data_IF_438726526193
#
_entry.id   IF_438726526193
#
_cell.length_a   1.000
_cell.length_b   1.000
_cell.length_c   1.000
_cell.angle_alpha   90.00
_cell.angle_beta   90.00
_cell.angle_gamma   90.00
#
_symmetry.space_group_name_H-M   'P 1'
#
loop_
_entity.id
_entity.type
_entity.pdbx_description
1 polymer ?
#
# COMPACT_ATOMS: atom_id res chain seq x y z
N UNK A 1 25.29 -21.75 14.00
CA UNK A 1 24.37 -20.86 13.79
C UNK A 1 23.77 -20.91 12.09
N UNK A 2 22.79 -21.56 12.05
CA UNK A 2 22.13 -21.84 10.68
C UNK A 2 20.86 -20.93 10.63
N UNK A 3 21.11 -20.05 10.12
CA UNK A 3 20.05 -19.22 9.33
C UNK A 3 19.57 -20.09 8.40
N UNK A 4 18.15 -20.58 8.71
CA UNK A 4 17.19 -21.60 8.51
C UNK A 4 16.68 -21.04 7.02
N UNK A 5 16.85 -22.19 6.17
CA UNK A 5 16.15 -21.71 4.50
C UNK A 5 14.91 -21.32 4.22
N UNK A 6 14.02 -20.52 5.08
CA UNK A 6 12.68 -20.06 5.07
C UNK A 6 12.86 -18.45 5.42
N UNK A 7 13.75 -17.34 5.04
CA UNK A 7 13.36 -16.06 5.54
C UNK A 7 12.44 -15.57 4.53
N UNK A 8 11.25 -14.59 5.21
CA UNK A 8 9.97 -14.07 4.47
C UNK A 8 10.76 -13.73 3.15
N UNK A 9 9.43 -13.86 1.95
CA UNK A 9 9.67 -13.45 0.82
C UNK A 9 9.37 -11.64 0.70
N UNK A 10 10.13 -10.84 1.10
CA UNK A 10 9.81 -9.94 0.86
C UNK A 10 9.78 -8.94 -0.29
N UNK A 11 8.53 -8.09 -0.46
CA UNK A 11 7.91 -7.17 -1.39
C UNK A 11 9.31 -6.47 -1.80
N UNK A 12 9.33 -5.92 -3.54
CA UNK A 12 10.47 -5.32 -3.94
C UNK A 12 9.82 -4.98 -4.93
N UNK A 13 9.61 -3.50 -4.80
CA UNK A 13 9.70 -2.48 -5.55
C UNK A 13 10.43 -2.47 -6.79
N UNK A 14 9.32 -2.80 -8.12
CA UNK A 14 9.85 -2.53 -9.21
C UNK A 14 9.58 -1.64 -10.18
N UNK A 15 9.49 -0.82 -11.09
CA UNK A 15 9.16 0.10 -11.81
C UNK A 15 7.66 -0.18 -12.64
N UNK A 16 7.39 -1.88 -12.76
CA UNK A 16 6.65 -2.72 -13.33
C UNK A 16 4.94 -1.72 -12.27
N UNK A 17 5.20 -1.59 -10.86
CA UNK A 17 4.44 -0.88 -9.89
C UNK A 17 3.98 0.27 -10.50
N UNK A 18 4.86 1.37 -10.89
CA UNK A 18 4.95 2.44 -11.17
C UNK A 18 3.58 2.84 -11.76
N UNK A 19 2.49 4.55 -10.97
CA UNK A 19 1.92 5.00 -11.43
C UNK A 19 1.77 6.02 -12.33
N UNK A 20 2.16 6.48 -11.27
CA UNK A 20 2.03 8.44 -11.43
C UNK A 20 3.75 8.87 -11.46
N UNK A 21 5.05 7.94 -11.07
CA UNK A 21 6.07 8.85 -10.65
C UNK A 21 6.11 9.81 -9.96
N UNK A 22 5.16 9.72 -8.67
CA UNK A 22 5.03 10.91 -7.68
C UNK A 22 4.41 10.23 -6.57
N UNK A 23 3.49 10.96 -5.91
CA UNK A 23 3.36 10.45 -4.80
C UNK A 23 2.55 9.42 -4.37
N UNK A 24 1.80 8.52 -5.45
CA UNK A 24 0.78 7.34 -4.84
C UNK A 24 1.93 6.74 -5.00
N UNK A 25 3.31 6.82 -6.40
CA UNK A 25 4.42 5.68 -5.81
C UNK A 25 5.26 5.78 -5.00
N UNK A 26 5.39 6.75 -4.14
CA UNK A 26 6.18 7.23 -2.92
C UNK A 26 5.41 6.39 -1.92
N UNK A 27 4.27 6.65 -1.95
CA UNK A 27 3.26 6.25 -0.55
C UNK A 27 3.49 4.41 -1.01
N UNK A 28 3.74 3.85 -1.71
CA UNK A 28 3.25 2.53 -2.28
C UNK A 28 4.79 1.65 -1.55
N UNK A 29 5.95 2.75 -2.11
CA UNK A 29 7.38 2.47 -1.54
C UNK A 29 7.14 2.10 -0.12
N UNK A 30 6.59 2.78 0.49
CA UNK A 30 7.09 3.54 2.37
C UNK A 30 5.80 2.00 2.60
N UNK A 31 4.27 1.73 2.05
CA UNK A 31 3.82 0.83 2.60
C UNK A 31 4.57 -0.30 2.59
N UNK A 32 5.18 -0.44 1.36
CA UNK A 32 5.91 -1.43 0.87
C UNK A 32 7.64 -2.01 2.29
N UNK A 33 7.54 -1.10 2.78
CA UNK A 33 8.97 -0.46 3.55
C UNK A 33 8.07 -0.81 4.81
N UNK A 34 7.12 -0.47 4.95
CA UNK A 34 5.82 -1.03 6.29
C UNK A 34 6.14 -2.50 6.40
N UNK A 35 5.38 -2.51 5.05
CA UNK A 35 4.94 -4.09 4.87
C UNK A 35 6.02 -5.30 5.13
N UNK A 36 7.11 -4.69 4.83
CA UNK A 36 9.06 -5.67 4.89
C UNK A 36 9.53 -5.47 6.22
N UNK A 37 9.25 -4.48 7.22
CA UNK A 37 9.77 -4.07 8.39
C UNK A 37 8.95 -5.20 9.17
N UNK A 38 7.52 -5.22 9.13
CA UNK A 38 6.59 -6.33 9.94
C UNK A 38 7.31 -7.47 9.83
N UNK A 39 7.65 -7.94 8.07
CA UNK A 39 7.86 -9.46 8.03
C UNK A 39 8.85 -9.54 8.47
N UNK A 40 10.23 -9.04 8.63
CA UNK A 40 10.93 -9.23 8.94
C UNK A 40 10.90 -9.35 10.83
N UNK A 41 10.61 -8.35 11.51
CA UNK A 41 9.94 -8.91 12.74
C UNK A 41 8.69 -9.65 13.68
N UNK A 42 8.11 -9.87 12.21
CA UNK A 42 6.96 -10.40 13.31
C UNK A 42 7.51 -12.18 13.91
N UNK A 43 8.07 -12.61 13.93
CA UNK A 43 8.81 -13.70 14.34
C UNK A 43 9.59 -13.76 15.83
N UNK A 44 10.26 -12.00 15.95
CA UNK A 44 11.15 -11.81 16.70
C UNK A 44 10.24 -10.29 17.74
N UNK A 45 9.29 -10.60 17.47
CA UNK A 45 8.87 -9.57 18.95
C UNK A 45 9.04 -9.81 19.88
N UNK A 46 9.98 -8.89 20.97
CA UNK A 46 9.61 -8.95 22.19
C UNK A 46 8.43 -8.92 23.02
N UNK A 47 7.67 -8.04 22.32
CA UNK A 47 6.24 -7.53 23.06
C UNK A 47 5.30 -7.60 21.92
N UNK A 48 3.73 -7.79 22.51
CA UNK A 48 2.91 -7.40 21.84
C UNK A 48 2.85 -5.69 21.17
N UNK A 49 2.96 -4.91 22.26
CA UNK A 49 3.56 -3.21 21.98
C UNK A 49 4.19 -2.95 21.06
N UNK A 50 5.51 -3.96 20.92
CA UNK A 50 5.98 -3.42 19.36
C UNK A 50 5.20 -4.03 17.99
N UNK A 51 4.72 -5.32 17.89
CA UNK A 51 3.68 -5.41 16.85
C UNK A 51 2.35 -4.70 16.84
N UNK A 52 1.37 -4.18 17.79
CA UNK A 52 0.88 -3.01 17.89
C UNK A 52 0.97 -1.55 17.39
N UNK A 53 2.22 -0.66 17.37
CA UNK A 53 3.19 -0.21 16.97
C UNK A 53 3.13 -0.61 15.93
N UNK A 54 3.61 -1.57 14.74
CA UNK A 54 3.68 -1.31 13.44
C UNK A 54 2.50 -1.64 12.65
N UNK A 55 1.34 -2.34 13.41
CA UNK A 55 0.25 -2.12 12.94
C UNK A 55 -0.42 -1.43 12.53
N UNK A 56 -0.26 -0.53 13.77
CA UNK A 56 -1.21 0.97 14.15
C UNK A 56 -0.08 1.89 12.90
N UNK A 57 1.06 1.60 12.86
CA UNK A 57 1.47 2.89 11.71
C UNK A 57 1.37 2.71 10.28
N UNK A 58 0.83 1.05 10.28
CA UNK A 58 0.63 0.48 8.71
C UNK A 58 -0.63 0.90 8.29
N UNK A 59 -1.47 1.20 9.37
CA UNK A 59 -2.97 1.37 9.08
C UNK A 59 -2.95 2.81 9.47
N UNK A 60 -2.82 3.83 9.73
CA UNK A 60 -2.65 5.14 9.84
C UNK A 60 -2.29 5.55 8.74
N UNK A 61 -0.88 4.83 7.93
CA UNK A 61 -0.47 5.47 6.06
C UNK A 61 -1.13 4.93 5.69
N UNK A 62 -2.00 3.73 5.10
CA UNK A 62 -2.64 3.31 4.36
C UNK A 62 -3.93 4.50 4.53
N UNK A 63 -4.18 4.33 5.49
CA UNK A 63 -5.52 5.21 5.56
C UNK A 63 -5.05 7.00 4.67
N UNK A 64 -4.10 7.37 5.56
CA UNK A 64 -3.88 8.97 4.64
C UNK A 64 -3.61 8.42 2.59
N UNK A 65 -2.74 7.61 2.70
CA UNK A 65 -2.49 7.00 0.99
C UNK A 65 -3.77 6.97 0.63
N UNK A 66 -4.71 6.25 0.83
CA UNK A 66 -6.19 5.78 0.63
C UNK A 66 -6.90 7.22 0.09
N UNK A 67 -6.72 8.66 1.07
CA UNK A 67 -6.97 9.51 0.41
C UNK A 67 -6.57 10.26 -0.65
N UNK A 68 -5.10 10.18 -0.41
CA UNK A 68 -4.67 10.43 -1.91
C UNK A 68 -5.07 9.77 -2.97
N UNK A 69 -4.93 8.52 -3.10
CA UNK A 69 -5.50 7.62 -4.06
C UNK A 69 -6.87 8.25 -4.75
N UNK A 70 -8.00 8.29 -3.49
CA UNK A 70 -9.13 8.71 -4.30
C UNK A 70 -9.37 10.01 -4.68
N UNK A 71 -8.69 11.18 -4.18
CA UNK A 71 -8.53 12.41 -4.91
C UNK A 71 -7.97 12.81 -6.19
N UNK A 72 -6.62 11.58 -6.66
CA UNK A 72 -5.89 11.28 -7.66
C UNK A 72 -6.94 10.75 -8.53
N UNK A 73 -7.74 9.61 -8.61
CA UNK A 73 -8.70 9.48 -9.39
C UNK A 73 -10.01 10.27 -9.65
N UNK A 74 -10.62 10.64 -8.70
CA UNK A 74 -11.04 12.10 -9.41
C UNK A 74 -10.51 12.98 -10.31
N UNK A 75 -9.01 13.33 -10.03
CA UNK A 75 -8.50 14.08 -11.00
C UNK A 75 -8.22 13.85 -11.98
N UNK A 76 -8.21 12.34 -12.57
CA UNK A 76 -7.91 11.94 -13.85
C UNK A 76 -9.01 11.30 -14.74
N UNK A 77 -10.87 11.19 -14.04
CA UNK A 77 -11.62 10.88 -14.44
C UNK A 77 -11.41 9.21 -14.39
N UNK A 78 -10.99 8.76 -13.44
CA UNK A 78 -10.84 6.86 -13.15
C UNK A 78 -12.75 6.57 -13.13
N UNK A 79 -13.01 5.83 -13.78
CA UNK A 79 -14.41 5.67 -13.50
C UNK A 79 -14.68 4.73 -12.47
N UNK A 80 -14.02 3.63 -11.85
CA UNK A 80 -14.19 3.09 -10.98
C UNK A 80 -14.05 3.31 -9.59
N UNK A 81 -14.21 5.13 -9.09
CA UNK A 81 -13.85 5.06 -7.72
C UNK A 81 -14.73 4.36 -6.52
N UNK A 82 -16.07 4.60 -6.59
CA UNK A 82 -16.82 4.10 -5.74
C UNK A 82 -16.46 2.80 -5.51
N UNK A 83 -16.30 1.49 -6.43
CA UNK A 83 -16.02 0.64 -6.17
C UNK A 83 -14.40 0.18 -5.40
N UNK A 84 -13.34 1.24 -5.94
CA UNK A 84 -12.12 0.88 -5.41
C UNK A 84 -12.39 1.67 -3.72
N UNK A 85 -13.05 2.67 -3.88
CA UNK A 85 -13.51 2.97 -2.34
C UNK A 85 -13.83 1.88 -1.30
N UNK A 86 -14.96 1.26 -1.96
CA UNK A 86 -15.43 0.04 -1.17
C UNK A 86 -14.72 -0.89 -1.43
N UNK A 87 -13.19 -1.61 -1.80
CA UNK A 87 -12.26 -1.98 -1.54
C UNK A 87 -11.43 -1.54 -0.55
N UNK A 88 -11.15 -0.23 -0.56
CA UNK A 88 -9.79 0.58 0.54
C UNK A 88 -10.79 0.51 2.13
N UNK A 89 -12.33 0.88 2.08
CA UNK A 89 -13.19 0.57 3.17
C UNK A 89 -12.81 -0.77 3.51
N UNK A 90 -12.68 -2.12 2.90
CA UNK A 90 -12.85 -3.54 3.27
C UNK A 90 -11.10 -3.46 3.99
N UNK A 91 -10.77 -2.69 3.62
CA UNK A 91 -8.87 -3.12 3.67
C UNK A 91 -8.90 -2.71 5.11
N UNK A 92 -9.34 -1.32 5.15
CA UNK A 92 -8.99 -0.89 6.64
C UNK A 92 -9.60 -1.52 7.63
N UNK A 93 -10.80 -2.11 7.31
CA UNK A 93 -11.81 -2.99 8.13
C UNK A 93 -10.80 -4.19 8.83
N UNK A 94 -9.85 -4.89 7.73
CA UNK A 94 -9.26 -6.06 7.95
C UNK A 94 -7.87 -5.95 8.74
N UNK A 95 -7.21 -4.43 9.03
CA UNK A 95 -5.86 -3.69 9.46
C UNK A 95 -6.63 -3.55 11.06
N UNK A 96 -7.98 -3.13 11.21
CA UNK A 96 -8.46 -2.99 12.39
C UNK A 96 -8.91 -4.22 12.91
N UNK A 97 -9.35 -5.21 12.25
CA UNK A 97 -9.09 -6.92 12.61
C UNK A 97 -7.86 -7.53 13.04
N UNK A 98 -6.80 -7.13 12.54
CA UNK A 98 -5.55 -7.32 12.72
C UNK A 98 -5.04 -6.96 13.74
N UNK A 99 -5.37 -5.54 14.20
CA UNK A 99 -4.53 -4.38 15.40
C UNK A 99 -5.56 -4.68 16.36
N UNK A 100 -6.90 -5.32 16.89
CA UNK A 100 -7.52 -5.96 17.60
C UNK A 100 -6.94 -7.30 18.16
N UNK A 101 -7.19 -7.93 16.86
CA UNK A 101 -6.02 -10.09 17.48
C UNK A 101 -4.68 -9.72 18.32
N UNK A 102 -3.99 -8.93 17.50
CA UNK A 102 -2.61 -8.56 18.49
C UNK A 102 -2.65 -7.83 19.40
N UNK A 103 -3.64 -6.89 20.16
CA UNK A 103 -4.28 -6.83 21.57
C UNK A 103 -4.37 -7.70 22.38
N UNK A 104 -5.63 -8.50 21.88
CA UNK A 104 -6.33 -9.25 22.48
C UNK A 104 -5.53 -11.00 22.94
N UNK A 105 -4.67 -11.28 22.06
CA UNK A 105 -3.88 -12.60 21.72
C UNK A 105 -3.24 -12.52 22.75
N UNK A 106 -3.02 -13.88 23.56
CA UNK A 106 -2.01 -14.03 24.75
C UNK A 106 -0.46 -13.91 23.97
N UNK A 107 0.55 -13.86 24.89
CA UNK A 107 1.82 -13.64 24.65
C UNK A 107 2.88 -14.99 23.66
N UNK A 108 1.86 -15.92 24.24
CA UNK A 108 2.52 -17.38 23.77
C UNK A 108 1.91 -17.30 22.46
N UNK A 109 0.60 -17.13 21.96
CA UNK A 109 0.07 -17.17 20.45
C UNK A 109 0.66 -15.85 20.05
N UNK A 110 1.24 -14.84 20.21
CA UNK A 110 1.42 -13.75 19.74
C UNK A 110 2.23 -13.78 18.18
N UNK A 111 3.10 -14.64 18.09
CA UNK A 111 4.04 -15.13 16.76
C UNK A 111 3.23 -15.50 15.72
N UNK A 112 2.15 -16.38 16.53
CA UNK A 112 1.20 -17.46 15.37
C UNK A 112 0.49 -16.53 14.96
N UNK A 113 -0.26 -15.25 15.58
CA UNK A 113 -1.14 -14.13 15.09
C UNK A 113 -0.55 -13.42 14.20
N UNK A 114 0.57 -12.54 14.70
CA UNK A 114 1.46 -11.80 13.58
C UNK A 114 1.86 -12.33 12.76
N UNK A 115 2.23 -13.75 12.66
CA UNK A 115 2.57 -14.03 11.30
C UNK A 115 1.44 -14.53 9.70
N UNK A 116 0.30 -14.89 10.89
CA UNK A 116 -1.07 -15.50 9.97
C UNK A 116 -1.41 -13.59 9.35
N UNK A 117 -1.52 -12.81 10.57
CA UNK A 117 -1.78 -11.35 10.55
C UNK A 117 -1.33 -10.84 8.71
N UNK A 118 0.37 -10.74 8.98
CA UNK A 118 1.21 -10.53 8.16
C UNK A 118 1.12 -10.96 6.76
N UNK A 119 1.06 -12.50 6.55
CA UNK A 119 0.70 -13.06 5.68
C UNK A 119 -0.74 -12.13 4.46
N UNK A 120 -1.86 -12.05 5.30
CA UNK A 120 -2.55 -10.65 4.80
C UNK A 120 -2.25 -10.00 4.40
N UNK A 121 -1.81 -9.12 5.31
CA UNK A 121 -1.06 -7.89 4.95
C UNK A 121 -0.87 -7.63 3.87
N UNK A 122 0.59 -8.51 3.53
CA UNK A 122 1.38 -8.63 2.45
C UNK A 122 0.91 -9.34 1.14
N UNK A 123 -0.20 -10.10 1.21
CA UNK A 123 -1.10 -10.42 0.55
C UNK A 123 -2.09 -9.38 -0.45
N UNK A 124 -2.70 -8.70 0.50
CA UNK A 124 -3.88 -7.75 0.43
C UNK A 124 -3.21 -6.51 -0.47
N UNK A 125 -1.71 -6.07 0.24
CA UNK A 125 -1.13 -5.09 -0.38
C UNK A 125 -0.90 -5.06 -2.01
N UNK A 126 -0.20 -6.22 -2.07
CA UNK A 126 0.19 -6.46 -3.51
C UNK A 126 -0.95 -6.95 -4.19
N UNK A 127 -2.10 -7.20 -4.34
CA UNK A 127 -3.68 -7.69 -5.02
C UNK A 127 -4.13 -6.41 -5.24
N UNK A 128 -3.94 -5.15 -4.12
CA UNK A 128 -4.63 -3.94 -4.60
C UNK A 128 -3.66 -3.68 -5.32
N UNK A 129 -2.45 -3.43 -5.09
CA UNK A 129 -1.58 -2.61 -6.60
C UNK A 129 -1.56 -3.26 -7.08
N UNK A 130 -1.75 -4.40 -7.86
CA UNK A 130 -1.89 -5.08 -8.96
C UNK A 130 -3.66 -5.20 -9.82
N UNK A 131 -4.06 -4.94 -8.72
CA UNK A 131 -5.75 -5.17 -9.30
C UNK A 131 -6.28 -3.77 -9.64
N UNK A 132 -6.25 -3.09 -8.51
CA UNK A 132 -7.41 -1.89 -8.23
C UNK A 132 -6.34 -0.63 -8.82
N UNK A 133 -4.84 -0.09 -8.20
CA UNK A 133 -4.51 1.08 -8.83
C UNK A 133 -3.36 0.69 -9.90
N UNK A 134 -3.02 -0.15 -10.00
CA UNK A 134 -2.39 -0.15 -11.51
C UNK A 134 -3.10 0.25 -12.77
N UNK A 135 -4.52 0.18 -12.88
CA UNK A 135 -5.24 0.45 -13.75
C UNK A 135 -5.32 2.24 -14.56
N UNK A 136 -4.91 2.96 -12.85
CA UNK A 136 -5.04 4.10 -12.88
C UNK A 136 -3.74 4.59 -14.21
N UNK A 137 -3.15 4.20 -14.02
CA UNK A 137 -1.76 4.36 -14.78
C UNK A 137 -1.92 4.80 -16.27
N UNK A 138 -2.86 3.86 -17.03
CA UNK A 138 -3.43 4.43 -18.22
C UNK A 138 -3.59 5.72 -18.39
N UNK A 139 -4.60 6.35 -17.51
CA UNK A 139 -5.30 7.81 -17.28
C UNK A 139 -4.39 9.18 -17.05
N UNK A 140 -3.36 8.09 -15.92
CA UNK A 140 -2.27 9.25 -15.64
C UNK A 140 -1.79 10.03 -16.89
N UNK A 141 -1.13 8.70 -17.93
CA UNK A 141 -0.65 9.08 -18.73
C UNK A 141 -0.89 9.36 -19.69
N UNK A 142 -2.39 9.77 -20.47
CA UNK A 142 -3.06 10.06 -21.10
C UNK A 142 -3.19 11.55 -20.78
N UNK A 143 -3.55 12.29 -19.50
CA UNK A 143 -3.86 13.54 -18.74
C UNK A 143 -2.16 14.26 -18.90
N UNK A 144 -1.01 13.31 -18.95
CA UNK A 144 0.17 14.21 -18.96
C UNK A 144 0.68 14.27 -20.51
N UNK A 145 0.32 13.66 -21.10
CA UNK A 145 -0.03 13.94 -22.70
C UNK A 145 -0.73 15.45 -23.05
N UNK A 146 -1.55 15.29 -22.46
CA UNK A 146 -2.87 16.36 -23.29
C UNK A 146 -2.25 17.37 -22.64
N UNK A 147 -1.78 17.38 -21.16
CA UNK A 147 -0.93 18.77 -20.66
C UNK A 147 0.22 19.15 -21.77
N UNK A 148 0.93 18.15 -21.76
CA UNK A 148 2.17 18.52 -22.58
C UNK A 148 1.74 19.25 -23.96
N UNK A 149 1.00 18.96 -24.26
CA UNK A 149 0.30 18.96 -26.33
C UNK A 149 -0.22 20.63 -25.86
N UNK A 150 -1.12 20.43 -24.91
CA UNK A 150 -1.54 21.82 -24.87
C UNK A 150 -0.12 23.35 -24.10
N UNK A 151 0.56 22.67 -23.65
CA UNK A 151 1.40 23.84 -23.42
C UNK A 151 2.59 23.53 -24.45
N UNK A 152 2.55 23.01 -25.35
CA UNK A 152 3.42 23.22 -26.62
C UNK A 152 2.78 24.55 -27.48
N UNK A 153 1.00 24.30 -27.63
CA UNK A 153 0.29 25.03 -28.69
C UNK A 153 0.55 26.39 -27.72
N UNK A 154 0.38 26.38 -27.00
CA UNK A 154 0.56 28.32 -26.34
C UNK A 154 1.81 28.44 -26.56
N UNK A 155 3.22 27.63 -26.72
CA UNK A 155 4.54 28.28 -27.08
C UNK A 155 4.80 28.76 -28.46
N UNK A 156 3.63 27.99 -29.66
CA UNK A 156 3.86 28.23 -31.00
C UNK A 156 2.90 29.21 -31.05
N UNK A 157 1.71 29.29 -30.36
CA UNK A 157 1.01 30.77 -30.52
C UNK A 157 1.41 31.85 -30.20
N UNK A 158 2.20 32.04 -29.67
CA UNK A 158 2.89 33.19 -29.12
C UNK A 158 4.08 33.73 -30.18
N UNK A 159 4.78 33.21 -30.90
CA UNK A 159 5.58 33.53 -31.95
C UNK A 159 4.85 33.84 -33.23
#
# INVERSE_FOLDING_TARGET
>A
MIMGKNAPKLIVWTDKLCIDRGTIDEDHKYLIELCNSFLKNCRQFDSKMQADELISELLDYTSYHFVREEELQKQIGFPDVKQHKDVHASLINDLHEIKYLIRDVDDFDLISVSTKSMRLVRKWLIEHILKHDMPMRAYVKEIHRSTTETSHIYDIALL
#
